data_IF_155361575103
#
_entry.id   IF_155361575103
#
_cell.length_a   1.000
_cell.length_b   1.000
_cell.length_c   1.000
_cell.angle_alpha   90.00
_cell.angle_beta   90.00
_cell.angle_gamma   90.00
#
_symmetry.space_group_name_H-M   'P 1'
#
loop_
_entity.id
_entity.type
_entity.pdbx_description
1 polymer ?
#
# COMPACT_ATOMS: atom_id res chain seq x y z
N UNK A 1 3.67 12.19 -15.69
CA UNK A 1 2.49 12.38 -14.29
C UNK A 1 3.17 11.11 -13.58
N UNK A 2 2.58 11.81 -11.62
CA UNK A 2 3.06 11.25 -11.27
C UNK A 2 2.59 10.38 -11.25
N UNK A 3 3.20 8.56 -10.86
CA UNK A 3 2.59 7.39 -10.61
C UNK A 3 2.87 6.72 -9.62
N UNK A 4 3.40 7.16 -8.40
CA UNK A 4 3.52 6.44 -7.16
C UNK A 4 3.02 7.88 -6.07
N UNK A 5 3.05 7.52 -4.38
CA UNK A 5 2.52 7.89 -3.55
C UNK A 5 4.16 8.17 -2.93
N UNK A 6 5.11 7.18 -3.59
CA UNK A 6 6.44 8.31 -3.13
C UNK A 6 6.69 9.75 -3.40
N UNK A 7 6.36 10.32 -4.77
CA UNK A 7 6.41 11.52 -5.51
C UNK A 7 5.79 12.54 -4.62
N UNK A 8 6.88 13.34 -4.53
CA UNK A 8 6.32 14.54 -3.43
C UNK A 8 6.89 14.36 -1.86
N UNK A 9 7.04 13.50 -1.46
CA UNK A 9 7.21 12.97 -0.39
C UNK A 9 8.75 12.61 0.38
N UNK A 10 9.51 12.15 -0.48
CA UNK A 10 10.79 11.89 -0.33
C UNK A 10 11.93 13.33 -1.20
N UNK A 11 12.42 13.56 -0.06
CA UNK A 11 13.42 14.72 -0.38
C UNK A 11 14.86 14.32 -1.65
N UNK A 12 14.89 13.59 -1.72
CA UNK A 12 16.00 12.63 -2.29
C UNK A 12 15.48 11.60 -3.54
N UNK A 13 14.65 11.82 -4.51
CA UNK A 13 14.16 10.98 -5.28
C UNK A 13 14.77 10.88 -6.42
N UNK A 14 15.99 10.41 -6.80
CA UNK A 14 16.56 10.48 -8.37
C UNK A 14 15.21 10.57 -9.33
N UNK A 15 14.60 9.26 -9.22
CA UNK A 15 13.33 9.27 -10.70
C UNK A 15 12.02 10.05 -10.80
N UNK A 16 12.11 11.13 -9.43
CA UNK A 16 11.38 12.24 -9.73
C UNK A 16 11.79 13.83 -10.34
N UNK A 17 13.22 13.55 -9.85
CA UNK A 17 14.10 14.29 -10.18
C UNK A 17 14.06 14.27 -11.94
N UNK A 18 14.59 13.16 -12.25
CA UNK A 18 14.97 13.05 -13.46
C UNK A 18 13.34 13.18 -14.51
N UNK A 19 12.73 12.77 -14.03
CA UNK A 19 11.43 13.02 -14.72
C UNK A 19 10.77 14.27 -14.49
N UNK A 20 10.92 15.34 -14.04
CA UNK A 20 10.81 16.78 -13.96
C UNK A 20 11.24 17.54 -14.54
N UNK A 21 12.40 16.43 -14.81
CA UNK A 21 13.77 17.58 -15.50
C UNK A 21 13.63 17.42 -17.21
N UNK A 22 13.19 15.93 -17.34
CA UNK A 22 12.54 15.69 -18.91
C UNK A 22 11.49 16.07 -19.39
N UNK A 23 10.41 16.61 -18.27
CA UNK A 23 9.18 16.77 -18.93
C UNK A 23 8.50 18.49 -19.12
N UNK A 24 8.19 18.26 -20.24
CA UNK A 24 7.30 20.24 -20.33
C UNK A 24 6.35 20.48 -19.25
N UNK A 25 5.56 19.22 -18.76
CA UNK A 25 4.67 19.43 -17.96
C UNK A 25 4.56 18.36 -16.70
N UNK A 26 4.44 18.34 -16.17
CA UNK A 26 4.58 17.29 -14.82
C UNK A 26 3.40 16.98 -13.67
N UNK A 27 2.11 16.56 -14.20
CA UNK A 27 1.37 16.47 -13.43
C UNK A 27 1.14 15.72 -11.94
N UNK A 28 0.79 16.12 -10.93
CA UNK A 28 1.25 15.98 -9.33
C UNK A 28 -0.47 15.61 -8.97
N UNK A 29 -0.20 15.08 -8.18
CA UNK A 29 -1.61 14.40 -6.99
C UNK A 29 -2.05 15.31 -5.95
N UNK A 30 -1.75 16.88 -6.38
CA UNK A 30 -1.82 18.00 -5.59
C UNK A 30 -0.96 18.73 -5.14
N UNK A 31 0.12 18.14 -4.68
CA UNK A 31 1.42 18.95 -4.09
C UNK A 31 1.97 19.87 -4.78
N UNK A 32 2.31 20.70 -4.49
CA UNK A 32 3.51 21.83 -5.59
C UNK A 32 4.60 22.10 -4.79
N UNK A 33 5.88 22.53 -5.91
CA UNK A 33 7.12 23.05 -5.18
C UNK A 33 6.96 24.33 -4.52
N UNK A 34 7.01 24.20 -3.10
CA UNK A 34 6.95 25.36 -2.31
C UNK A 34 8.44 26.68 -2.61
N UNK A 35 9.46 25.95 -3.08
CA UNK A 35 10.58 26.79 -3.59
C UNK A 35 10.41 27.25 -4.76
N UNK A 36 10.79 28.05 -5.08
CA UNK A 36 10.89 29.06 -6.43
C UNK A 36 12.23 28.80 -6.77
N UNK A 37 11.86 27.19 -8.04
CA UNK A 37 12.62 26.60 -8.77
C UNK A 37 12.28 26.83 -10.15
N UNK A 38 13.00 26.75 -11.56
CA UNK A 38 12.73 26.66 -12.69
C UNK A 38 11.91 25.59 -12.60
N UNK A 39 11.87 24.32 -11.95
CA UNK A 39 10.80 23.07 -12.06
C UNK A 39 9.70 23.46 -11.72
N UNK A 40 8.94 25.12 -10.40
CA UNK A 40 7.82 24.82 -10.34
C UNK A 40 7.13 25.00 -11.04
N UNK A 41 7.39 26.02 -12.48
CA UNK A 41 6.73 26.47 -13.68
C UNK A 41 5.98 25.21 -14.42
N UNK A 42 6.37 24.08 -14.36
CA UNK A 42 6.07 22.52 -14.68
C UNK A 42 5.16 21.94 -14.47
N UNK A 43 5.20 22.15 -12.85
CA UNK A 43 4.15 20.97 -11.95
C UNK A 43 2.94 21.48 -12.16
N UNK A 44 2.22 21.41 -12.48
CA UNK A 44 0.38 21.26 -12.29
C UNK A 44 -0.54 19.98 -11.51
N UNK A 45 -0.43 20.72 -10.36
CA UNK A 45 -1.31 20.24 -9.58
C UNK A 45 -2.82 19.78 -9.87
N UNK A 46 -2.90 19.09 -10.39
CA UNK A 46 -4.57 18.31 -10.38
C UNK A 46 -5.39 17.41 -9.78
N UNK A 47 -4.38 16.53 -8.80
CA UNK A 47 -5.38 15.69 -7.97
C UNK A 47 -5.18 14.04 -8.76
N UNK A 48 -5.84 13.16 -8.08
CA UNK A 48 -5.66 11.82 -8.29
C UNK A 48 -6.51 11.62 -9.81
N UNK A 49 -5.25 10.90 -11.31
CA UNK A 49 -6.26 10.63 -12.05
C UNK A 49 -6.64 9.73 -12.15
N UNK A 50 -6.64 8.66 -10.87
CA UNK A 50 -7.25 7.33 -11.21
C UNK A 50 -9.22 7.42 -10.59
N UNK A 51 -10.51 7.28 -11.61
CA UNK A 51 -11.36 7.47 -10.71
C UNK A 51 -11.56 6.60 -9.98
N UNK A 52 -11.93 7.57 -8.11
CA UNK A 52 -12.12 6.56 -6.87
C UNK A 52 -13.25 6.10 -6.97
N UNK A 53 -13.95 5.34 -6.81
CA UNK A 53 -15.66 5.21 -6.91
C UNK A 53 -15.81 5.26 -5.26
N UNK A 54 -16.35 6.45 -5.06
CA UNK A 54 -17.13 6.36 -3.48
C UNK A 54 -18.17 5.25 -3.30
N UNK A 55 -17.64 3.55 -2.94
CA UNK A 55 -18.85 3.15 -2.61
C UNK A 55 -18.56 2.98 -1.11
N UNK A 56 -20.05 3.54 -0.30
CA UNK A 56 -19.83 3.27 1.02
C UNK A 56 -20.28 1.50 1.11
N UNK A 57 -19.44 0.56 2.08
CA UNK A 57 -19.47 -0.37 2.05
C UNK A 57 -20.47 -1.11 2.95
N UNK A 58 -21.29 -1.81 1.94
CA UNK A 58 -22.53 -2.97 2.42
C UNK A 58 -22.21 -3.19 3.72
N UNK A 59 -22.91 -2.69 4.78
CA UNK A 59 -22.63 -2.79 6.39
C UNK A 59 -23.12 -5.07 6.70
N UNK A 60 -23.99 -5.45 6.04
CA UNK A 60 -24.22 -6.70 6.17
C UNK A 60 -23.32 -7.93 6.44
N UNK A 61 -22.44 -7.70 5.57
CA UNK A 61 -21.21 -8.86 5.73
C UNK A 61 -19.77 -8.10 5.81
N UNK A 62 -19.62 -7.05 6.71
CA UNK A 62 -18.55 -6.22 6.88
C UNK A 62 -17.74 -7.61 7.54
N UNK A 63 -16.27 -7.29 6.96
CA UNK A 63 -15.08 -7.70 7.84
C UNK A 63 -14.84 -6.80 8.91
N UNK A 64 -14.30 -7.28 10.09
CA UNK A 64 -14.04 -5.94 11.18
C UNK A 64 -12.73 -5.39 10.85
N UNK A 65 -11.89 -6.40 9.99
CA UNK A 65 -10.79 -5.53 10.33
C UNK A 65 -9.77 -5.81 8.68
N UNK A 66 -9.27 -5.27 7.41
CA UNK A 66 -8.59 -5.32 7.00
C UNK A 66 -7.03 -4.89 6.96
N UNK A 67 -5.90 -5.77 6.84
CA UNK A 67 -4.60 -5.21 7.24
C UNK A 67 -4.16 -5.44 5.93
N UNK A 68 -3.71 -4.50 5.53
CA UNK A 68 -3.14 -3.95 3.95
C UNK A 68 -1.31 -4.11 4.29
N UNK A 69 -1.14 -5.31 3.67
CA UNK A 69 0.57 -5.31 4.00
C UNK A 69 1.51 -5.53 2.80
N UNK A 70 2.54 -4.95 2.81
CA UNK A 70 3.78 -4.85 1.07
C UNK A 70 4.67 -6.09 1.62
N UNK A 71 4.91 -6.12 0.63
CA UNK A 71 6.05 -6.74 0.46
C UNK A 71 7.42 -6.28 -0.10
N UNK A 72 8.92 -6.69 -0.13
CA UNK A 72 10.05 -5.99 -0.73
C UNK A 72 10.95 -7.41 -0.87
N UNK A 73 12.24 -7.02 -1.68
CA UNK A 73 13.23 -7.99 -1.84
C UNK A 73 13.97 -8.43 -1.15
N UNK A 74 14.09 -10.40 -0.83
CA UNK A 74 14.71 -10.49 0.21
C UNK A 74 16.14 -10.23 0.12
N UNK A 75 16.70 -9.87 -1.02
CA UNK A 75 18.00 -9.81 -1.30
C UNK A 75 18.09 -8.13 -1.09
N UNK A 76 19.05 -7.60 -0.41
CA UNK A 76 19.26 -5.98 -0.29
C UNK A 76 19.52 -5.66 -1.87
N UNK A 77 18.24 -4.97 -2.66
CA UNK A 77 18.56 -4.75 -3.78
C UNK A 77 19.08 -2.80 -3.70
N UNK A 78 18.51 -2.29 -2.76
CA UNK A 78 19.12 -1.30 -2.35
C UNK A 78 19.41 -0.94 -0.56
N UNK A 79 20.10 0.11 -0.17
CA UNK A 79 20.55 0.11 1.14
C UNK A 79 19.35 -0.12 2.05
N UNK A 80 18.18 -0.37 1.45
CA UNK A 80 16.95 0.31 2.55
C UNK A 80 16.37 -1.23 2.92
N UNK A 81 16.45 -1.93 2.02
CA UNK A 81 15.51 -2.69 1.92
C UNK A 81 15.38 -4.75 2.61
N UNK A 82 16.65 -5.23 2.69
CA UNK A 82 16.72 -6.33 3.09
C UNK A 82 16.50 -6.73 4.45
N UNK A 83 17.04 -5.99 5.38
CA UNK A 83 16.88 -5.85 7.08
C UNK A 83 15.48 -5.47 7.41
N UNK A 84 14.76 -4.04 6.85
CA UNK A 84 13.78 -3.89 7.14
C UNK A 84 12.27 -4.71 6.75
N UNK A 85 12.71 -5.74 6.09
CA UNK A 85 11.34 -6.32 5.75
C UNK A 85 11.32 -6.96 6.72
N UNK A 86 12.32 -7.95 7.35
CA UNK A 86 12.32 -9.02 8.38
C UNK A 86 11.40 -8.27 9.48
N UNK A 87 11.79 -7.33 9.78
CA UNK A 87 11.35 -6.48 11.59
C UNK A 87 10.09 -6.31 10.83
N UNK A 88 9.77 -4.92 9.66
CA UNK A 88 8.12 -5.31 9.35
C UNK A 88 7.18 -6.57 9.29
N UNK A 89 7.89 -7.66 8.64
CA UNK A 89 7.06 -9.23 8.81
C UNK A 89 6.81 -9.52 10.55
N UNK A 90 7.89 -9.22 10.97
CA UNK A 90 7.64 -9.57 12.77
C UNK A 90 6.49 -8.47 13.63
N UNK A 91 6.72 -7.38 13.18
CA UNK A 91 5.93 -6.60 13.77
C UNK A 91 4.32 -6.70 12.89
N UNK A 92 4.11 -6.74 11.83
CA UNK A 92 2.66 -7.54 11.20
C UNK A 92 2.02 -8.63 11.97
N UNK A 93 2.81 -9.75 12.23
CA UNK A 93 2.91 -10.62 13.21
C UNK A 93 2.19 -10.55 14.60
N UNK A 94 3.42 -9.95 14.88
CA UNK A 94 2.84 -9.14 16.71
C UNK A 94 1.79 -8.56 16.62
N UNK A 95 1.37 -7.52 15.51
CA UNK A 95 0.38 -7.17 15.52
C UNK A 95 -0.67 -7.87 15.85
N UNK A 96 -1.10 -8.83 14.51
CA UNK A 96 -2.21 -9.61 14.81
C UNK A 96 -1.74 -10.86 16.11
N UNK A 97 -0.80 -10.89 17.22
CA UNK A 97 -0.75 -11.96 18.05
C UNK A 97 -1.85 -10.85 18.93
N UNK A 98 -1.05 -9.60 19.01
CA UNK A 98 -2.14 -9.12 20.41
C UNK A 98 -3.90 -8.27 20.09
N UNK A 99 -3.98 -8.81 18.82
CA UNK A 99 -5.71 -9.23 18.84
C UNK A 99 -6.34 -10.46 18.90
N UNK A 100 -5.40 -11.61 18.82
CA UNK A 100 -6.15 -12.60 19.42
C UNK A 100 -7.16 -12.85 20.59
N UNK A 101 -8.08 -13.49 20.55
CA UNK A 101 -8.74 -13.47 20.96
C UNK A 101 -9.90 -12.37 21.13
N UNK A 102 -9.81 -11.58 20.40
CA UNK A 102 -10.54 -10.69 20.37
C UNK A 102 -11.51 -10.92 19.13
N UNK A 103 -12.87 -9.89 19.51
CA UNK A 103 -14.17 -10.36 17.93
C UNK A 103 -13.47 -10.05 16.82
N UNK A 104 -12.48 -8.74 16.81
CA UNK A 104 -12.00 -7.98 15.49
C UNK A 104 -10.72 -9.32 14.92
N UNK A 105 -10.08 -9.94 15.54
CA UNK A 105 -9.59 -11.52 15.06
C UNK A 105 -10.23 -11.95 14.36
N UNK A 106 -11.24 -12.71 14.85
CA UNK A 106 -12.17 -13.52 14.13
C UNK A 106 -12.84 -13.16 13.00
N UNK A 107 -12.93 -11.95 12.72
CA UNK A 107 -13.24 -11.65 11.36
C UNK A 107 -12.28 -10.34 10.47
N UNK A 108 -10.93 -10.96 10.66
CA UNK A 108 -9.97 -10.07 9.92
C UNK A 108 -9.59 -10.87 8.94
N UNK A 109 -9.39 -9.93 7.91
CA UNK A 109 -8.49 -9.93 7.10
C UNK A 109 -7.17 -9.81 6.50
N UNK A 110 -6.20 -10.72 6.12
CA UNK A 110 -4.86 -10.23 6.14
C UNK A 110 -4.73 -10.04 4.33
N UNK A 111 -4.57 -8.86 3.83
CA UNK A 111 -4.16 -8.64 2.34
C UNK A 111 -2.91 -8.58 2.44
N UNK A 112 -2.54 -9.89 1.16
CA UNK A 112 -0.48 -9.67 0.81
C UNK A 112 -0.80 -8.79 -0.18
N UNK A 113 0.54 -8.55 -0.19
CA UNK A 113 1.18 -8.07 -1.61
C UNK A 113 1.02 -8.88 -2.89
N UNK A 114 0.42 -8.74 -3.81
CA UNK A 114 0.20 -9.98 -4.95
C UNK A 114 1.10 -10.68 -4.86
N UNK A 115 1.09 -11.68 -5.39
CA UNK A 115 2.39 -12.91 -5.93
C UNK A 115 3.03 -12.53 -7.70
N UNK A 116 4.04 -13.13 -7.45
CA UNK A 116 4.44 -13.41 -8.77
C UNK A 116 3.12 -13.56 -10.00
N UNK A 117 2.63 -12.63 -10.91
CA UNK A 117 2.37 -12.93 -12.44
C UNK A 117 3.04 -12.50 -13.64
N UNK A 118 2.16 -12.94 -14.47
CA UNK A 118 2.69 -12.48 -15.79
C UNK A 118 2.89 -10.74 -15.90
N UNK A 119 4.05 -9.72 -15.97
CA UNK A 119 3.98 -8.48 -15.83
C UNK A 119 4.86 -8.07 -14.55
N UNK A 120 4.28 -8.81 -13.88
CA UNK A 120 4.77 -8.34 -11.92
C UNK A 120 5.90 -9.98 -11.72
N UNK A 121 7.37 -9.37 -12.50
CA UNK A 121 7.96 -10.47 -12.06
C UNK A 121 8.70 -10.85 -10.53
N UNK A 122 8.13 -10.21 -9.79
CA UNK A 122 8.68 -9.84 -8.45
C UNK A 122 8.18 -11.27 -7.30
N UNK A 123 8.70 -12.18 -7.51
CA UNK A 123 8.69 -13.34 -6.08
C UNK A 123 9.78 -12.64 -5.20
N UNK A 124 9.42 -11.93 -4.27
CA UNK A 124 10.16 -11.54 -3.29
C UNK A 124 10.80 -13.06 -2.46
N UNK A 125 9.93 -14.06 -2.70
CA UNK A 125 10.64 -15.52 -1.83
C UNK A 125 9.86 -15.74 -0.23
N UNK A 126 9.49 -14.57 0.29
CA UNK A 126 9.13 -14.59 1.48
C UNK A 126 8.30 -15.86 2.48
N UNK A 127 7.59 -16.23 1.68
CA UNK A 127 6.57 -17.51 1.91
C UNK A 127 5.72 -16.94 2.59
N UNK A 128 5.50 -15.35 2.91
CA UNK A 128 4.85 -14.52 3.54
C UNK A 128 2.78 -15.62 3.73
N UNK A 129 1.93 -15.91 2.89
CA UNK A 129 1.23 -17.07 3.39
C UNK A 129 1.08 -17.91 4.26
N UNK A 130 2.40 -18.34 3.79
CA UNK A 130 3.07 -19.31 4.98
C UNK A 130 3.06 -19.48 6.28
N UNK A 131 3.52 -18.19 6.32
CA UNK A 131 4.26 -17.54 7.85
C UNK A 131 3.05 -17.47 8.40
N UNK A 132 1.67 -16.56 7.86
CA UNK A 132 0.71 -16.55 8.52
C UNK A 132 -0.37 -17.48 8.77
N UNK A 133 -0.48 -18.17 8.32
CA UNK A 133 -1.34 -19.82 8.04
C UNK A 133 -0.57 -20.44 9.60
N UNK A 134 0.84 -20.68 9.42
CA UNK A 134 1.56 -21.33 10.85
C UNK A 134 1.38 -20.45 11.95
N UNK A 135 1.48 -19.59 12.00
CA UNK A 135 1.03 -18.83 13.07
C UNK A 135 -0.37 -17.96 13.12
N UNK A 136 -1.00 -18.15 12.30
CA UNK A 136 -2.75 -17.52 12.91
C UNK A 136 -3.06 -18.63 11.56
N UNK A 137 -3.46 -19.50 11.83
CA UNK A 137 -4.34 -20.50 10.59
C UNK A 137 -5.64 -20.35 10.67
N UNK A 138 -6.10 -19.71 11.57
CA UNK A 138 -7.24 -18.97 11.86
C UNK A 138 -7.85 -17.86 11.09
N UNK A 139 -6.98 -17.20 10.37
CA UNK A 139 -6.95 -15.40 9.76
C UNK A 139 -7.32 -16.13 8.41
N UNK A 140 -8.42 -15.21 8.00
CA UNK A 140 -8.50 -15.31 6.42
C UNK A 140 -7.68 -14.80 5.43
N UNK A 141 -6.79 -15.24 4.75
CA UNK A 141 -6.03 -14.07 3.63
C UNK A 141 -6.49 -14.13 2.13
N UNK A 142 -6.37 -12.81 1.98
CA UNK A 142 -6.36 -12.56 0.66
C UNK A 142 -5.18 -12.40 0.13
N UNK A 143 -5.11 -13.19 -0.69
CA UNK A 143 -3.16 -13.14 -1.56
C UNK A 143 -2.88 -12.04 -2.77
N UNK A 144 -4.03 -11.09 -2.43
CA UNK A 144 -3.67 -10.09 -3.23
C UNK A 144 -3.80 -9.88 -4.97
N UNK A 145 -4.84 -11.35 -5.62
CA UNK A 145 -4.63 -11.26 -7.24
C UNK A 145 -5.73 -10.70 -7.23
N UNK A 146 -6.81 -10.47 -6.20
CA UNK A 146 -8.40 -9.50 -6.83
C UNK A 146 -7.76 -8.18 -6.38
N UNK A 147 -8.31 -7.18 -7.40
CA UNK A 147 -8.38 -6.07 -7.10
C UNK A 147 -8.66 -5.71 -5.90
N UNK A 148 -7.82 -4.58 -4.74
CA UNK A 148 -7.65 -4.43 -3.47
C UNK A 148 -9.60 -3.94 -3.18
N UNK A 149 -9.93 -3.52 -3.97
CA UNK A 149 -11.33 -2.37 -4.08
C UNK A 149 -12.38 -3.27 -3.67
N UNK A 150 -12.17 -4.61 -4.21
CA UNK A 150 -13.18 -5.68 -3.85
C UNK A 150 -13.22 -6.10 -2.54
N UNK A 151 -12.07 -6.28 -1.69
CA UNK A 151 -11.82 -6.47 -0.59
C UNK A 151 -12.24 -4.84 0.70
N UNK A 152 -11.81 -3.76 0.42
CA UNK A 152 -11.94 -2.96 0.85
C UNK A 152 -12.67 -2.36 1.12
N UNK A 153 -14.11 -2.60 0.32
CA UNK A 153 -15.63 -2.25 -0.22
C UNK A 153 -16.41 -3.39 1.17
N UNK A 154 -15.56 -4.22 1.90
CA UNK A 154 -16.20 -5.41 2.82
C UNK A 154 -15.55 -4.88 3.90
N UNK A 155 -14.84 -3.96 4.35
CA UNK A 155 -13.92 -3.82 5.41
C UNK A 155 -14.53 -2.34 6.21
N UNK A 156 -14.75 -2.97 7.85
CA UNK A 156 -14.95 -1.60 8.55
C UNK A 156 -14.10 -1.04 8.94
N UNK A 157 -13.10 -1.41 8.93
CA UNK A 157 -11.57 -0.80 9.27
C UNK A 157 -10.76 -1.17 8.57
N UNK A 158 -9.55 -0.49 8.11
CA UNK A 158 -8.56 -0.44 7.23
C UNK A 158 -7.38 -0.27 7.57
N UNK A 159 -6.36 -1.13 8.11
CA UNK A 159 -5.19 -1.00 8.52
C UNK A 159 -4.06 -1.09 7.34
N UNK A 160 -3.43 0.08 6.96
CA UNK A 160 -2.48 0.14 5.89
C UNK A 160 -1.23 -0.03 6.70
N UNK A 161 -0.06 -1.23 6.68
CA UNK A 161 1.13 -1.18 7.33
C UNK A 161 1.90 -0.78 7.10
N UNK A 162 1.87 0.07 5.42
CA UNK A 162 2.59 0.76 5.02
C UNK A 162 2.18 2.17 4.35
N UNK A 163 2.17 3.69 4.84
CA UNK A 163 1.73 4.50 4.13
C UNK A 163 2.57 5.23 3.02
N UNK A 164 3.40 4.56 2.42
CA UNK A 164 4.08 4.88 1.14
C UNK A 164 3.21 4.48 -0.22
N UNK A 165 2.26 3.67 0.07
CA UNK A 165 1.37 2.61 -1.16
C UNK A 165 0.04 3.67 -1.74
N UNK A 166 0.27 3.52 -3.20
CA UNK A 166 -1.14 4.14 -3.87
C UNK A 166 -2.02 3.75 -3.00
N UNK A 167 -2.61 2.57 -2.73
CA UNK A 167 -3.80 1.94 -1.83
C UNK A 167 -4.00 2.56 -0.92
N UNK A 168 -2.84 3.18 -0.14
CA UNK A 168 -3.34 3.90 1.36
C UNK A 168 -3.59 5.49 0.38
N UNK A 169 -3.18 5.70 -0.21
CA UNK A 169 -4.06 7.43 -0.52
C UNK A 169 -5.53 7.05 -0.96
N UNK A 170 -5.51 6.54 -1.93
CA UNK A 170 -6.81 5.98 -2.36
C UNK A 170 -8.02 5.64 -1.12
N UNK A 171 -7.10 5.11 0.01
CA UNK A 171 -8.41 4.87 0.75
C UNK A 171 -9.09 5.80 1.89
N UNK A 172 -7.85 6.94 1.71
CA UNK A 172 -7.88 8.47 2.48
C UNK A 172 -8.90 8.90 1.53
N UNK A 173 -9.12 8.96 0.73
CA UNK A 173 -10.52 9.82 -0.55
C UNK A 173 -11.40 8.99 -0.33
N UNK A 174 -11.18 7.93 -0.66
CA UNK A 174 -12.38 6.69 -0.20
C UNK A 174 -13.46 7.11 1.21
N UNK A 175 -12.55 7.67 2.27
CA UNK A 175 -13.43 7.60 3.75
C UNK A 175 -13.78 6.77 4.08
N UNK A 176 -13.10 5.85 4.12
CA UNK A 176 -13.02 4.22 4.89
C UNK A 176 -11.93 4.80 6.15
N UNK A 177 -12.13 4.08 6.76
CA UNK A 177 -11.64 4.40 8.44
C UNK A 177 -10.39 2.93 8.51
#
# INVERSE_FOLDING_TARGET
AQHGSTYGMMRNKWSEDHELKIADKYITWGWRETEQSDLSSKISPIGILKPIRKKRPSRKNAVSLLVVTVSGPRYAFRYETGRDILYYIHYCLSFADNLVGSHIYQSMIIRLFPPAYPGNPFNYGWDEEQRWRDLHSNVTIDNGQKPIQQTENTAKLIVHTYSSSTAFLENIVSNIP
#
